data_IF_480231795862
#
_entry.id   IF_480231795862
#
_cell.length_a   1.000
_cell.length_b   1.000
_cell.length_c   1.000
_cell.angle_alpha   90.00
_cell.angle_beta   90.00
_cell.angle_gamma   90.00
#
_symmetry.space_group_name_H-M   'P 1'
#
loop_
_entity.id
_entity.type
_entity.pdbx_description
1 polymer ?
#
# COMPACT_ATOMS: atom_id res chain seq x y z
N UNK A 1 -8.73 0.16 -0.66
CA UNK A 1 -7.47 0.41 0.00
C UNK A 1 -7.04 1.50 0.41
N UNK A 2 -7.07 2.63 -0.08
CA UNK A 2 -6.72 4.33 0.90
C UNK A 2 -6.99 4.65 1.53
N UNK A 3 -8.65 4.69 1.79
CA UNK A 3 -9.54 5.20 2.66
C UNK A 3 -9.75 4.00 3.87
N UNK A 4 -9.42 2.84 3.68
CA UNK A 4 -9.53 1.76 4.44
C UNK A 4 -7.91 2.28 5.20
N UNK A 5 -7.06 2.07 5.28
CA UNK A 5 -5.72 3.05 5.69
C UNK A 5 -6.13 3.73 6.36
N UNK A 6 -5.93 4.62 5.18
CA UNK A 6 -6.27 6.54 6.35
C UNK A 6 -6.94 6.02 7.12
N UNK A 7 -8.38 5.45 7.55
CA UNK A 7 -9.33 5.08 8.42
C UNK A 7 -9.14 4.61 9.46
N UNK A 8 -7.98 3.43 10.03
CA UNK A 8 -7.10 2.86 10.58
C UNK A 8 -6.31 3.16 11.33
N UNK A 9 -5.35 4.28 10.40
CA UNK A 9 -3.67 4.80 10.69
C UNK A 9 -3.40 6.01 10.74
N UNK A 10 -4.63 6.91 10.53
CA UNK A 10 -4.35 8.25 10.02
C UNK A 10 -3.86 9.06 11.21
N UNK A 11 -4.06 8.53 12.24
CA UNK A 11 -3.10 8.96 13.67
C UNK A 11 -1.41 8.64 12.96
N UNK A 12 -1.08 7.78 12.77
CA UNK A 12 0.20 7.37 12.91
C UNK A 12 0.95 7.71 11.09
N UNK A 13 0.21 8.25 10.28
CA UNK A 13 0.75 8.37 8.94
C UNK A 13 0.89 10.23 8.70
N UNK A 14 2.31 10.50 8.70
CA UNK A 14 2.69 11.97 8.84
C UNK A 14 1.82 12.47 7.00
N UNK A 15 2.27 11.35 6.18
CA UNK A 15 1.78 11.86 4.92
C UNK A 15 1.68 10.29 4.02
N UNK A 16 0.23 10.00 3.17
CA UNK A 16 -0.46 9.14 2.40
C UNK A 16 -0.21 10.08 1.03
N UNK A 17 0.74 9.11 -0.04
CA UNK A 17 0.41 9.77 -1.51
C UNK A 17 0.28 9.09 -2.14
N UNK A 18 -0.86 9.26 -3.53
CA UNK A 18 -1.30 8.96 -4.62
C UNK A 18 -0.53 8.68 -5.80
N UNK A 19 0.68 8.02 -6.17
CA UNK A 19 1.16 8.19 -7.34
C UNK A 19 0.72 7.67 -8.23
N UNK A 20 0.28 8.49 -9.84
CA UNK A 20 -0.03 7.99 -10.38
C UNK A 20 1.12 7.09 -11.11
N UNK A 21 0.46 6.18 -11.85
CA UNK A 21 1.79 5.54 -12.50
C UNK A 21 0.80 4.74 -14.22
N UNK A 22 1.66 4.62 -14.88
CA UNK A 22 1.47 3.77 -16.49
C UNK A 22 1.83 2.15 -16.25
N UNK A 23 1.00 1.51 -17.61
CA UNK A 23 1.40 0.08 -17.73
C UNK A 23 1.25 -0.92 -16.89
N UNK A 24 -0.14 -0.60 -15.93
CA UNK A 24 -1.38 -1.34 -14.77
C UNK A 24 -0.09 -2.02 -13.82
N UNK A 25 0.89 -0.85 -13.16
CA UNK A 25 1.67 -0.97 -12.21
C UNK A 25 0.56 -0.75 -10.97
N UNK A 26 1.52 -1.70 -9.64
CA UNK A 26 0.57 -1.27 -8.66
C UNK A 26 1.82 -1.53 -7.45
N UNK A 27 2.17 -0.94 -6.95
CA UNK A 27 3.28 -0.75 -5.52
C UNK A 27 2.78 -0.11 -4.43
N UNK A 28 2.92 -0.71 -3.54
CA UNK A 28 2.59 0.04 -2.33
C UNK A 28 4.03 -0.09 -1.06
N UNK A 29 4.69 0.88 -0.87
CA UNK A 29 5.40 1.62 -0.05
C UNK A 29 5.37 1.84 0.97
N UNK A 30 6.20 2.16 2.44
CA UNK A 30 6.35 2.99 3.49
C UNK A 30 7.86 3.29 3.80
N UNK A 31 7.88 4.54 3.42
CA UNK A 31 9.21 5.10 4.04
C UNK A 31 10.07 4.41 2.57
N UNK A 32 9.89 4.77 1.78
CA UNK A 32 10.70 3.82 0.62
C UNK A 32 10.66 2.87 0.19
N UNK A 33 10.26 1.84 1.56
CA UNK A 33 10.57 0.55 1.43
C UNK A 33 9.62 -0.72 0.69
N UNK A 34 9.76 -1.25 -0.59
CA UNK A 34 8.26 -2.11 -1.24
C UNK A 34 7.93 -2.81 -0.08
N UNK A 35 6.33 -2.78 -0.33
CA UNK A 35 5.43 -3.77 0.90
C UNK A 35 5.26 -5.11 -0.02
N UNK A 36 5.08 -4.29 -1.54
CA UNK A 36 3.64 -5.35 -2.45
C UNK A 36 4.22 -4.41 -4.24
N UNK A 37 3.93 -5.25 -4.70
CA UNK A 37 3.83 -5.15 -6.30
C UNK A 37 3.44 -6.22 -6.98
N UNK A 38 2.17 -5.57 -7.45
CA UNK A 38 1.46 -6.49 -8.36
C UNK A 38 2.40 -6.91 -9.57
N UNK A 39 3.74 -6.26 -10.03
CA UNK A 39 3.99 -6.76 -11.37
C UNK A 39 5.35 -7.72 -10.75
N UNK A 40 5.27 -8.01 -9.76
CA UNK A 40 6.43 -9.07 -9.14
C UNK A 40 5.31 -10.32 -8.79
N UNK A 41 4.00 -9.33 -8.29
CA UNK A 41 3.16 -10.53 -8.02
C UNK A 41 2.34 -11.34 -8.75
N UNK A 42 2.37 -10.85 -9.99
CA UNK A 42 1.12 -11.14 -10.86
C UNK A 42 -0.40 -10.84 -10.86
N UNK A 43 -0.78 -10.34 -9.61
CA UNK A 43 -1.91 -10.06 -8.70
C UNK A 43 -2.02 -8.71 -8.25
N UNK A 44 -3.10 -8.22 -8.02
CA UNK A 44 -3.64 -7.69 -7.01
C UNK A 44 -3.90 -7.76 -5.41
N UNK A 45 -3.55 -6.96 -4.98
CA UNK A 45 -3.52 -7.39 -3.38
C UNK A 45 -5.20 -7.51 -2.78
N UNK A 46 -5.69 -8.07 -2.00
CA UNK A 46 -7.05 -7.90 -0.80
C UNK A 46 -6.33 -6.75 -0.23
N UNK A 47 -7.35 -5.69 0.35
CA UNK A 47 -7.08 -5.25 1.38
C UNK A 47 -6.42 -5.22 2.59
N UNK A 48 -7.19 -6.37 3.08
CA UNK A 48 -6.71 -7.13 4.36
C UNK A 48 -4.96 -7.82 4.06
N UNK A 49 -4.80 -7.82 3.35
CA UNK A 49 -3.27 -8.25 2.42
C UNK A 49 -2.17 -7.25 2.81
N UNK A 50 -2.63 -6.10 2.36
CA UNK A 50 -2.35 -4.47 3.03
C UNK A 50 -1.69 -4.85 4.01
N UNK A 51 -3.18 -4.47 5.01
CA UNK A 51 -3.28 -4.16 6.60
C UNK A 51 -2.66 -4.75 6.87
N UNK A 52 -2.54 -6.76 7.07
CA UNK A 52 -1.49 -6.96 7.82
C UNK A 52 0.23 -6.90 7.35
N UNK A 53 0.50 -6.51 6.37
CA UNK A 53 1.60 -6.00 5.71
C UNK A 53 2.71 -5.05 6.74
N UNK A 54 1.20 -4.51 6.87
CA UNK A 54 1.38 -2.56 8.23
C UNK A 54 1.71 -3.21 9.64
N UNK A 55 0.94 -3.77 9.87
CA UNK A 55 0.50 -4.41 11.36
C UNK A 55 2.07 -5.37 11.90
N UNK A 56 2.38 -5.80 10.51
CA UNK A 56 3.75 -6.30 11.63
C UNK A 56 5.00 -5.78 11.52
N UNK A 57 5.09 -4.46 11.21
CA UNK A 57 5.69 -3.76 11.42
C UNK A 57 6.08 -2.53 12.50
#
# INVERSE_FOLDING_TARGET
>A
MAQKILGRYADRITAFTLIPSGGGVFEFTIDGRLLFSKKSLGRFPEDEEILKLIDVR
#
